data_IF_689563771549
#
_entry.id   IF_689563771549
#
_cell.length_a   1.000
_cell.length_b   1.000
_cell.length_c   1.000
_cell.angle_alpha   90.00
_cell.angle_beta   90.00
_cell.angle_gamma   90.00
#
_symmetry.space_group_name_H-M   'P 1'
#
loop_
_entity.id
_entity.type
_entity.pdbx_description
1 polymer ?
#
# COMPACT_ATOMS: atom_id res chain seq x y z
N UNK A 1 -46.25 -14.59 -40.38
CA UNK A 1 -45.52 -13.08 -40.72
C UNK A 1 -45.42 -12.58 -39.55
N UNK A 2 -44.11 -13.15 -38.36
CA UNK A 2 -43.17 -13.09 -36.99
C UNK A 2 -43.18 -11.23 -37.13
N UNK A 3 -43.29 -10.53 -36.72
CA UNK A 3 -42.84 -9.00 -36.59
C UNK A 3 -41.82 -8.98 -35.88
N UNK A 4 -40.38 -8.91 -36.46
CA UNK A 4 -39.64 -8.67 -35.47
C UNK A 4 -39.37 -7.33 -34.87
N UNK A 5 -39.13 -7.41 -33.49
CA UNK A 5 -39.32 -6.47 -33.01
C UNK A 5 -38.19 -5.41 -32.31
N UNK A 6 -37.78 -4.54 -33.19
CA UNK A 6 -36.57 -3.63 -34.14
C UNK A 6 -36.38 -2.88 -32.68
N UNK A 7 -36.39 -2.66 -31.07
CA UNK A 7 -36.11 -2.13 -30.19
C UNK A 7 -34.61 -2.11 -30.40
N UNK A 8 -33.96 -1.23 -30.71
CA UNK A 8 -32.20 -1.37 -30.50
C UNK A 8 -32.03 -0.87 -29.36
N UNK A 9 -31.25 -1.51 -28.73
CA UNK A 9 -30.92 -1.54 -27.00
C UNK A 9 -30.46 -0.02 -27.17
N UNK A 10 -31.43 0.46 -26.06
CA UNK A 10 -31.04 2.49 -25.93
C UNK A 10 -29.12 1.60 -25.52
N UNK A 11 -27.88 2.62 -26.15
CA UNK A 11 -27.03 2.81 -25.41
C UNK A 11 -27.07 3.66 -24.43
N UNK A 12 -26.48 2.79 -23.29
CA UNK A 12 -26.13 3.27 -22.19
C UNK A 12 -25.03 4.17 -22.07
N UNK A 13 -25.67 5.69 -21.74
CA UNK A 13 -24.76 6.82 -21.38
C UNK A 13 -23.09 6.20 -21.04
N UNK A 14 -22.17 6.49 -22.16
CA UNK A 14 -20.77 5.92 -21.92
C UNK A 14 -20.70 7.08 -20.62
N UNK A 15 -20.34 6.19 -19.05
CA UNK A 15 -20.13 6.67 -18.10
C UNK A 15 -18.83 7.27 -18.32
N UNK A 16 -19.06 8.85 -18.03
CA UNK A 16 -17.85 9.65 -18.63
C UNK A 16 -16.59 9.50 -17.75
N UNK A 17 -15.56 9.59 -18.34
CA UNK A 17 -14.34 8.99 -18.35
C UNK A 17 -13.36 9.58 -16.49
N UNK A 18 -14.38 10.28 -16.05
CA UNK A 18 -13.79 11.18 -14.95
C UNK A 18 -14.56 10.13 -13.48
N UNK A 19 -15.64 9.37 -13.50
CA UNK A 19 -16.27 8.89 -12.59
C UNK A 19 -15.89 7.50 -12.52
N UNK A 20 -14.67 6.82 -13.18
CA UNK A 20 -14.11 5.52 -13.08
C UNK A 20 -12.63 6.06 -12.38
N UNK A 21 -12.51 7.20 -11.91
CA UNK A 21 -11.16 7.55 -11.35
C UNK A 21 -11.43 8.20 -9.87
N UNK A 22 -12.84 8.28 -9.25
CA UNK A 22 -12.86 9.20 -7.73
C UNK A 22 -12.66 7.64 -6.92
N UNK A 23 -12.98 6.72 -7.00
CA UNK A 23 -12.86 5.88 -6.16
C UNK A 23 -10.96 5.50 -5.57
N UNK A 24 -10.59 5.15 -7.36
CA UNK A 24 -8.65 5.07 -6.82
C UNK A 24 -8.03 6.40 -6.44
N UNK A 25 -8.50 7.58 -6.50
CA UNK A 25 -8.34 8.82 -6.18
C UNK A 25 -8.44 8.87 -4.36
N UNK A 26 -10.01 8.75 -3.72
CA UNK A 26 -10.22 8.23 -2.48
C UNK A 26 -9.39 7.26 -2.26
N UNK A 27 -8.99 6.01 -2.43
CA UNK A 27 -8.63 5.27 -2.31
C UNK A 27 -6.87 5.44 -1.59
N UNK A 28 -5.96 6.10 -2.91
CA UNK A 28 -4.68 6.83 -2.51
C UNK A 28 -4.76 8.10 -1.54
N UNK A 29 -5.58 8.77 -2.05
CA UNK A 29 -5.35 9.79 -0.34
C UNK A 29 -5.66 9.11 0.30
N UNK A 30 -6.66 8.14 0.86
CA UNK A 30 -6.90 7.11 2.45
C UNK A 30 -5.93 6.69 2.55
N UNK A 31 -5.52 5.81 1.63
CA UNK A 31 -4.26 4.71 2.15
C UNK A 31 -2.87 5.53 2.04
N UNK A 32 -2.52 6.85 1.18
CA UNK A 32 -1.26 7.52 1.73
C UNK A 32 -1.63 8.58 3.31
N UNK A 33 -2.26 8.81 3.37
CA UNK A 33 -2.74 9.21 4.98
C UNK A 33 -2.63 8.43 5.67
N UNK A 34 -3.12 7.10 6.09
CA UNK A 34 -2.86 5.78 6.88
C UNK A 34 -1.60 5.66 6.99
N UNK A 35 -0.82 6.22 5.70
CA UNK A 35 0.78 5.73 6.13
C UNK A 35 1.37 6.82 6.41
N UNK A 36 1.00 7.95 6.35
CA UNK A 36 1.24 9.21 6.80
C UNK A 36 1.20 8.86 8.17
N UNK A 37 0.37 9.06 8.76
CA UNK A 37 -0.07 8.89 10.20
C UNK A 37 0.40 7.63 11.03
N UNK A 38 0.43 6.89 10.38
CA UNK A 38 1.53 5.37 10.96
C UNK A 38 2.83 5.52 10.97
N UNK A 39 3.34 6.52 10.02
CA UNK A 39 4.70 6.62 9.81
C UNK A 39 4.84 7.74 10.96
N UNK A 40 3.94 9.04 11.38
CA UNK A 40 4.59 9.85 12.43
C UNK A 40 4.55 8.87 13.72
N UNK A 41 3.44 8.50 13.92
CA UNK A 41 2.97 7.74 15.19
C UNK A 41 4.73 6.32 15.48
N UNK A 42 5.14 5.37 14.70
CA UNK A 42 5.45 4.05 14.74
C UNK A 42 6.92 4.66 14.79
N UNK A 43 7.41 5.80 13.49
CA UNK A 43 9.06 5.59 13.01
C UNK A 43 9.10 7.45 13.41
N UNK A 44 8.26 8.35 13.58
CA UNK A 44 8.91 9.59 14.10
C UNK A 44 8.95 9.59 15.07
N UNK A 45 8.00 9.26 16.22
CA UNK A 45 7.93 9.54 17.64
C UNK A 45 8.95 8.63 18.16
N UNK A 46 9.13 7.27 17.65
CA UNK A 46 9.40 5.91 18.12
C UNK A 46 11.20 6.37 17.83
N UNK A 47 11.44 7.29 17.35
CA UNK A 47 13.13 7.87 16.48
C UNK A 47 13.88 6.49 15.45
N UNK A 48 12.81 5.78 14.70
CA UNK A 48 13.48 4.67 13.63
C UNK A 48 14.43 5.63 12.49
N UNK A 49 13.46 7.51 12.33
CA UNK A 49 13.80 7.94 10.87
C UNK A 49 13.46 9.25 11.84
N UNK A 50 14.55 10.40 10.86
CA UNK A 50 14.83 11.68 11.51
C UNK A 50 14.29 12.07 10.36
N UNK A 51 13.20 13.42 10.02
CA UNK A 51 13.35 14.11 9.09
C UNK A 51 13.87 15.14 8.97
N UNK A 52 14.59 16.21 7.93
CA UNK A 52 15.41 17.07 7.84
C UNK A 52 14.95 18.30 7.12
N UNK A 53 13.95 18.37 5.99
CA UNK A 53 13.38 19.70 5.59
C UNK A 53 12.04 20.01 6.43
N UNK A 54 11.88 21.45 6.17
CA UNK A 54 10.88 22.30 6.89
C UNK A 54 9.82 22.20 5.82
N UNK A 55 9.02 22.91 5.87
CA UNK A 55 8.10 22.87 7.47
C UNK A 55 7.36 21.58 7.46
N UNK A 56 7.81 21.49 9.18
CA UNK A 56 7.52 20.04 10.15
C UNK A 56 6.49 20.15 10.81
N UNK A 57 5.39 19.21 10.85
CA UNK A 57 4.62 18.58 11.99
C UNK A 57 4.97 17.30 13.16
N UNK A 58 5.30 17.82 14.16
CA UNK A 58 6.13 16.98 15.35
C UNK A 58 6.99 16.02 14.44
N UNK A 59 7.87 16.17 14.06
CA UNK A 59 9.14 16.02 13.88
C UNK A 59 9.06 15.49 12.22
N UNK A 60 7.70 15.51 11.39
CA UNK A 60 7.45 15.17 10.00
C UNK A 60 7.41 16.20 9.24
N UNK A 61 8.56 16.03 8.52
CA UNK A 61 8.59 16.84 6.64
C UNK A 61 6.64 16.63 6.52
N UNK A 62 6.30 18.42 6.24
CA UNK A 62 4.55 17.78 5.33
C UNK A 62 5.11 17.53 4.08
N UNK A 63 6.28 17.53 3.49
CA UNK A 63 5.80 17.16 2.01
C UNK A 63 5.55 15.44 2.05
N UNK A 64 6.03 14.73 2.85
CA UNK A 64 6.12 13.17 3.00
C UNK A 64 4.45 12.94 2.81
N UNK A 65 3.43 13.87 3.21
CA UNK A 65 1.82 13.19 2.72
C UNK A 65 1.50 13.50 0.85
N UNK A 66 1.92 14.37 0.26
CA UNK A 66 1.91 14.14 -1.00
C UNK A 66 2.63 13.23 -1.41
N UNK A 67 4.04 12.57 -0.98
CA UNK A 67 4.73 11.65 -1.24
C UNK A 67 4.06 9.83 -1.09
N UNK A 68 3.47 10.04 0.46
CA UNK A 68 2.70 8.93 0.03
C UNK A 68 1.19 8.95 -0.27
N UNK A 69 0.96 9.70 -0.64
CA UNK A 69 -0.36 9.61 -1.70
C UNK A 69 -0.11 9.10 -2.89
N UNK A 70 1.18 10.09 -3.45
CA UNK A 70 1.76 9.20 -4.60
C UNK A 70 2.07 7.59 -4.82
N UNK A 71 2.68 7.43 -4.03
CA UNK A 71 3.42 6.24 -3.56
C UNK A 71 1.65 5.37 -3.34
N UNK A 72 0.76 5.69 -2.75
CA UNK A 72 -0.51 4.74 -2.48
C UNK A 72 -1.28 4.81 -4.19
N UNK A 73 -1.21 5.26 -4.82
CA UNK A 73 -1.35 5.68 -6.29
C UNK A 73 -0.91 4.57 -6.74
N UNK A 74 0.19 4.84 -6.79
CA UNK A 74 1.43 4.13 -7.23
C UNK A 74 0.84 2.52 -7.20
N UNK A 75 1.29 2.06 -5.93
CA UNK A 75 1.15 0.73 -5.51
C UNK A 75 -0.53 0.16 -6.27
N UNK A 76 -1.58 0.89 -5.76
CA UNK A 76 -2.70 1.32 -6.94
C UNK A 76 -2.67 0.52 -7.89
N UNK A 77 -1.99 0.90 -8.96
CA UNK A 77 -1.46 1.04 -10.46
C UNK A 77 -0.99 -0.65 -10.64
N UNK A 78 0.59 -0.17 -9.53
CA UNK A 78 1.21 -1.72 -9.98
C UNK A 78 0.41 -3.03 -9.52
N UNK A 79 -0.91 -2.63 -8.44
CA UNK A 79 -1.34 -3.87 -8.20
C UNK A 79 -2.66 -4.54 -8.93
N UNK A 80 -2.97 -2.98 -9.86
CA UNK A 80 -4.50 -3.47 -11.37
C UNK A 80 -4.32 -4.91 -12.26
N UNK A 81 -2.94 -5.63 -12.44
CA UNK A 81 -2.49 -6.11 -13.05
C UNK A 81 -2.78 -7.74 -12.24
N UNK A 82 -2.84 -7.47 -11.11
CA UNK A 82 -2.99 -8.63 -10.10
C UNK A 82 -4.54 -9.19 -9.55
N UNK A 83 -5.59 -8.07 -10.21
CA UNK A 83 -6.92 -8.19 -9.26
C UNK A 83 -7.31 -9.18 -9.71
N UNK A 84 -7.20 -9.45 -11.39
CA UNK A 84 -8.29 -10.28 -12.09
C UNK A 84 -9.70 -10.46 -11.61
N UNK A 85 -10.60 -11.45 -12.44
CA UNK A 85 -11.94 -11.85 -11.72
C UNK A 85 -12.34 -12.24 -10.92
N UNK A 86 -11.74 -11.80 -9.44
CA UNK A 86 -11.90 -12.34 -8.33
C UNK A 86 -12.96 -11.66 -7.79
N UNK A 87 -13.69 -12.49 -7.23
CA UNK A 87 -14.80 -11.64 -6.59
C UNK A 87 -14.10 -10.63 -5.44
N UNK A 88 -15.35 -9.02 -5.12
CA UNK A 88 -14.99 -8.24 -4.55
C UNK A 88 -14.44 -8.54 -2.94
N UNK A 89 -13.64 -7.92 -2.46
CA UNK A 89 -13.01 -8.41 -1.18
C UNK A 89 -14.57 -7.93 -0.03
N UNK A 90 -14.89 -8.12 0.88
CA UNK A 90 -15.50 -7.83 2.01
C UNK A 90 -14.55 -6.92 2.86
N UNK A 91 -15.58 -5.77 3.16
CA UNK A 91 -14.95 -4.84 4.09
C UNK A 91 -13.89 -5.19 5.09
N UNK A 92 -14.50 -5.93 5.57
CA UNK A 92 -13.54 -7.06 6.98
C UNK A 92 -12.49 -7.52 6.35
N UNK A 93 -12.01 -8.06 5.20
CA UNK A 93 -10.99 -8.56 4.82
C UNK A 93 -9.93 -7.39 4.72
N UNK A 94 -10.17 -6.00 4.47
CA UNK A 94 -9.95 -4.71 3.66
C UNK A 94 -9.37 -4.60 4.95
N UNK A 95 -9.99 -3.91 6.44
CA UNK A 95 -9.66 -4.15 7.34
C UNK A 95 -8.28 -4.66 8.04
N UNK A 96 -8.82 -6.04 8.31
CA UNK A 96 -8.37 -7.22 8.81
C UNK A 96 -6.54 -6.77 8.01
N UNK A 97 -6.79 -6.79 6.93
CA UNK A 97 -5.31 -6.78 6.12
C UNK A 97 -4.15 -5.44 6.01
N UNK A 98 -5.64 -4.15 6.08
CA UNK A 98 -4.98 -3.01 6.65
C UNK A 98 -4.36 -3.18 8.39
N UNK A 99 -5.05 -3.84 9.49
CA UNK A 99 -5.05 -3.64 10.42
C UNK A 99 -3.49 -4.80 10.98
N UNK A 100 -3.38 -5.64 10.70
CA UNK A 100 -2.38 -6.55 10.01
C UNK A 100 -0.90 -5.63 9.73
N UNK A 101 -1.05 -5.22 8.40
CA UNK A 101 -0.02 -3.79 7.98
C UNK A 101 0.27 -2.26 9.30
N UNK A 102 -0.60 -2.34 9.77
CA UNK A 102 -0.28 -1.34 10.90
C UNK A 102 0.49 -1.95 12.28
N UNK A 103 -0.17 -3.48 12.54
CA UNK A 103 0.69 -3.99 13.29
C UNK A 103 1.93 -4.51 13.32
N UNK A 104 2.72 -4.83 12.11
CA UNK A 104 4.06 -4.98 11.73
C UNK A 104 4.45 -3.30 11.89
N UNK A 105 3.63 -2.71 11.45
CA UNK A 105 4.71 -1.12 11.45
C UNK A 105 4.41 -0.62 13.01
N UNK A 106 3.66 -0.99 13.48
CA UNK A 106 3.70 -0.19 14.77
C UNK A 106 5.01 -1.17 15.56
N UNK A 107 4.99 -2.41 15.35
CA UNK A 107 5.83 -3.53 15.53
C UNK A 107 7.56 -2.88 15.42
N UNK A 108 7.94 -2.42 13.80
CA UNK A 108 8.92 -1.57 13.51
C UNK A 108 9.41 -0.54 14.26
N UNK A 109 8.25 0.45 14.73
CA UNK A 109 8.73 1.60 15.76
C UNK A 109 9.19 0.94 17.26
N UNK A 110 8.87 -0.46 17.73
CA UNK A 110 9.56 -0.46 19.21
C UNK A 110 10.79 -1.45 19.41
N UNK A 111 11.00 -1.79 17.93
CA UNK A 111 12.37 -2.99 17.76
C UNK A 111 13.04 -3.03 16.68
N UNK A 112 12.34 -2.13 15.61
CA UNK A 112 13.51 -1.50 14.34
C UNK A 112 14.91 -1.13 14.25
N UNK A 113 14.99 -0.02 15.59
CA UNK A 113 16.26 0.77 15.90
C UNK A 113 16.97 -0.35 16.56
N UNK A 114 16.63 -1.14 17.67
CA UNK A 114 17.43 -1.47 18.35
C UNK A 114 17.91 -2.90 18.69
N UNK A 115 16.71 -4.05 17.61
CA UNK A 115 16.58 -5.66 17.44
C UNK A 115 16.69 -5.26 15.92
N UNK A 116 17.27 -4.66 14.85
CA UNK A 116 16.91 -4.81 13.62
C UNK A 116 16.79 -6.52 12.93
N UNK A 117 17.90 -6.95 13.38
CA UNK A 117 17.88 -8.15 12.94
C UNK A 117 16.55 -9.47 13.50
N UNK A 118 16.27 -8.85 14.58
CA UNK A 118 14.90 -9.62 15.33
C UNK A 118 13.53 -8.97 14.44
N UNK A 119 13.26 -7.79 14.45
CA UNK A 119 12.60 -7.25 13.50
C UNK A 119 12.71 -7.70 12.02
N UNK A 120 13.57 -7.95 11.41
CA UNK A 120 13.58 -8.79 10.21
C UNK A 120 12.93 -9.91 10.36
N UNK A 121 13.59 -11.21 11.24
CA UNK A 121 12.85 -12.60 11.40
C UNK A 121 11.40 -12.64 11.84
N UNK A 122 11.17 -11.53 13.12
CA UNK A 122 9.72 -11.44 13.07
C UNK A 122 8.53 -11.69 11.92
N UNK A 123 9.34 -10.30 11.25
CA UNK A 123 8.39 -9.65 10.34
C UNK A 123 8.35 -10.76 8.97
N UNK A 124 9.00 -11.21 8.74
CA UNK A 124 9.37 -11.94 7.85
C UNK A 124 8.07 -13.61 8.03
N UNK A 125 8.85 -14.01 9.48
CA UNK A 125 7.89 -15.17 9.69
C UNK A 125 6.57 -15.23 9.90
N UNK A 126 6.17 -14.33 10.48
CA UNK A 126 4.60 -14.10 10.44
C UNK A 126 4.13 -13.23 9.11
N UNK A 127 4.85 -12.86 8.32
CA UNK A 127 4.22 -12.85 6.86
C UNK A 127 4.10 -14.21 6.20
N UNK A 128 4.95 -14.78 6.42
CA UNK A 128 4.96 -16.48 5.87
C UNK A 128 3.63 -16.97 6.29
N UNK A 129 3.42 -17.45 7.71
CA UNK A 129 2.55 -17.52 7.72
C UNK A 129 1.27 -16.65 7.53
N UNK A 130 1.00 -15.47 7.84
CA UNK A 130 -0.52 -14.91 7.24
C UNK A 130 -0.29 -15.49 5.22
N UNK A 131 0.69 -15.56 4.83
CA UNK A 131 0.47 -15.89 3.50
C UNK A 131 -0.14 -17.76 3.54
N UNK A 132 0.14 -18.23 4.71
CA UNK A 132 -0.50 -20.02 4.58
C UNK A 132 -2.08 -19.79 4.14
N UNK A 133 -2.47 -18.28 5.02
CA UNK A 133 -3.95 -18.27 4.61
C UNK A 133 -4.66 -17.13 4.03
N UNK A 134 -3.78 -17.10 2.95
CA UNK A 134 -3.80 -15.89 1.82
C UNK A 134 -4.37 -16.73 -0.01
N UNK A 135 -5.68 -16.50 0.25
CA UNK A 135 -6.31 -17.57 -0.90
C UNK A 135 -5.83 -16.65 -2.64
N UNK A 136 -4.91 -15.79 -2.05
CA UNK A 136 -4.66 -15.26 -3.65
C UNK A 136 -2.62 -15.01 -3.62
N UNK A 137 -2.15 -16.01 -2.73
CA UNK A 137 -1.19 -15.97 -2.53
C UNK A 137 -0.05 -15.88 -3.02
N UNK A 138 -0.16 -15.72 -4.72
CA UNK A 138 0.53 -15.95 -5.97
C UNK A 138 1.19 -14.19 -6.21
N UNK A 139 -0.64 -14.12 -6.09
CA UNK A 139 -0.45 -12.33 -6.67
C UNK A 139 0.10 -11.59 -4.86
N UNK A 140 -0.43 -12.09 -3.80
CA UNK A 140 0.44 -11.11 -2.85
C UNK A 140 1.88 -11.17 -2.53
N UNK A 141 2.56 -12.43 -3.07
CA UNK A 141 4.04 -12.28 -3.17
C UNK A 141 4.55 -11.69 -4.03
N UNK A 142 4.20 -11.86 -5.44
CA UNK A 142 4.30 -10.61 -6.41
C UNK A 142 4.67 -9.20 -6.03
N UNK A 143 3.05 -8.91 -6.14
CA UNK A 143 3.47 -7.52 -5.55
C UNK A 143 3.99 -7.41 -4.23
N UNK A 144 3.84 -8.27 -3.35
CA UNK A 144 4.53 -7.77 -2.31
C UNK A 144 5.71 -7.81 -2.49
N UNK A 145 6.65 -8.01 -3.12
CA UNK A 145 8.22 -8.68 -4.14
C UNK A 145 8.24 -6.81 -5.07
N UNK A 146 6.78 -6.80 -5.85
CA UNK A 146 7.43 -5.26 -6.48
C UNK A 146 7.29 -4.10 -5.38
N UNK A 147 6.37 -3.97 -4.59
CA UNK A 147 6.11 -2.93 -3.48
C UNK A 147 7.26 -3.18 -2.40
N UNK A 148 7.70 -4.35 -2.15
CA UNK A 148 8.77 -3.93 -1.12
C UNK A 148 10.03 -3.28 -1.49
N UNK A 149 10.76 -4.25 -3.01
CA UNK A 149 11.97 -3.22 -3.48
C UNK A 149 11.22 -2.30 -4.03
N UNK A 150 10.50 -1.87 -4.72
CA UNK A 150 10.22 -0.63 -5.66
C UNK A 150 9.79 0.30 -3.95
N UNK A 151 9.81 0.38 -3.31
CA UNK A 151 9.16 0.91 -1.69
C UNK A 151 10.75 1.17 -1.24
N UNK A 152 11.32 -0.16 -1.09
CA UNK A 152 12.30 0.54 -0.64
C UNK A 152 13.58 1.30 -1.28
N UNK A 153 13.79 0.90 -2.22
CA UNK A 153 14.58 1.83 -3.30
C UNK A 153 13.93 3.28 -3.20
N UNK A 154 12.67 3.06 -3.33
CA UNK A 154 11.77 4.69 -3.59
C UNK A 154 12.48 5.40 -2.35
N UNK A 155 12.41 4.99 -1.22
CA UNK A 155 13.01 5.36 0.33
C UNK A 155 13.98 5.43 0.57
N UNK A 156 15.08 4.75 -0.02
CA UNK A 156 16.35 5.20 -0.05
C UNK A 156 16.84 6.47 -1.14
N UNK A 157 16.43 6.52 -2.16
CA UNK A 157 16.28 7.37 -3.17
C UNK A 157 15.91 8.94 -2.08
N UNK A 158 14.59 9.26 -1.99
CA UNK A 158 13.98 10.05 -1.48
C UNK A 158 15.17 9.87 0.59
N UNK A 159 15.43 9.40 0.89
CA UNK A 159 16.64 9.76 2.19
C UNK A 159 17.94 10.50 1.43
N UNK A 160 18.43 9.59 0.40
CA UNK A 160 20.01 10.15 -0.28
C UNK A 160 19.43 11.60 -0.84
N UNK A 161 18.35 12.20 -0.99
CA UNK A 161 18.10 13.62 -1.19
C UNK A 161 17.87 14.07 0.00
N UNK A 162 18.21 13.74 1.36
CA UNK A 162 18.27 14.16 2.03
C UNK A 162 17.31 14.63 2.85
N UNK A 163 15.94 14.38 2.76
CA UNK A 163 14.73 14.02 3.13
C UNK A 163 14.40 13.62 4.56
N UNK A 164 14.89 12.70 4.81
CA UNK A 164 15.34 11.79 5.91
C UNK A 164 15.73 10.76 5.91
N UNK A 165 16.28 10.58 7.35
CA UNK A 165 17.53 9.32 7.42
C UNK A 165 16.77 8.61 8.37
N UNK A 166 17.01 6.98 8.03
CA UNK A 166 16.79 5.77 9.31
C UNK A 166 18.07 6.27 10.30
N UNK A 167 17.40 5.76 11.83
CA UNK A 167 18.69 5.91 12.91
C UNK A 167 19.52 4.56 12.68
N UNK A 168 18.80 3.32 12.07
CA UNK A 168 19.61 2.01 11.74
C UNK A 168 19.17 1.64 10.06
N UNK A 169 20.62 1.61 9.39
CA UNK A 169 20.95 1.67 7.73
C UNK A 169 21.66 0.15 7.93
N UNK A 170 20.94 -0.44 6.52
CA UNK A 170 21.49 -1.30 6.12
C UNK A 170 21.90 -1.54 5.10
N UNK A 171 21.30 -1.02 4.10
CA UNK A 171 21.34 -1.30 2.10
C UNK A 171 20.97 -0.12 1.70
N UNK A 172 21.87 0.68 1.04
CA UNK A 172 21.33 1.72 0.53
C UNK A 172 20.32 2.80 1.79
N UNK A 173 20.71 2.92 2.63
CA UNK A 173 20.36 4.00 3.48
C UNK A 173 19.19 3.60 4.03
N UNK A 174 19.24 2.49 4.04
CA UNK A 174 17.54 1.62 4.66
C UNK A 174 17.55 0.49 5.53
N UNK A 175 17.16 0.02 6.24
CA UNK A 175 17.41 -1.18 6.59
C UNK A 175 16.60 -2.45 5.85
N UNK A 176 17.01 -3.16 6.45
CA UNK A 176 16.64 -4.82 5.54
C UNK A 176 15.49 -5.18 5.97
N UNK A 177 14.80 -5.01 7.34
CA UNK A 177 13.18 -5.39 7.88
C UNK A 177 12.21 -4.33 7.01
N UNK A 178 13.17 -3.55 6.01
CA UNK A 178 11.71 -2.54 5.48
C UNK A 178 10.91 -3.31 4.46
N UNK A 179 11.80 -4.16 3.93
CA UNK A 179 11.48 -5.06 3.15
C UNK A 179 10.02 -6.06 3.19
N UNK A 180 10.35 -6.85 4.50
CA UNK A 180 8.88 -7.55 4.78
C UNK A 180 7.98 -6.85 5.31
N UNK A 181 7.85 -5.53 6.29
CA UNK A 181 7.05 -4.50 6.12
C UNK A 181 6.10 -4.53 5.08
N UNK A 182 6.89 -3.96 3.71
CA UNK A 182 6.07 -3.97 2.51
C UNK A 182 5.37 -4.98 2.54
N UNK A 183 5.92 -6.33 2.35
CA UNK A 183 5.34 -7.53 2.24
C UNK A 183 3.69 -7.85 3.12
N UNK A 184 3.67 -7.32 4.01
CA UNK A 184 2.33 -7.28 5.30
C UNK A 184 1.33 -5.98 4.29
N UNK A 185 2.25 -4.83 3.60
CA UNK A 185 1.17 -3.95 2.84
C UNK A 185 0.64 -4.57 1.85
N UNK A 186 1.38 -5.12 0.89
CA UNK A 186 1.10 -5.77 -0.03
C UNK A 186 -0.78 -6.62 0.17
N UNK A 187 -1.33 -7.82 1.09
CA UNK A 187 -2.70 -7.99 0.86
C UNK A 187 -3.40 -6.53 0.76
N UNK A 188 -3.09 -5.89 1.20
CA UNK A 188 -4.31 -4.55 1.69
C UNK A 188 -4.42 -3.95 0.69
N UNK A 189 -3.20 -3.46 0.17
CA UNK A 189 -2.94 -2.57 -1.70
C UNK A 189 -4.04 -3.63 -2.37
N UNK A 190 -3.89 -4.98 -2.68
CA UNK A 190 -4.52 -6.14 -3.53
C UNK A 190 -6.29 -6.03 -3.32
N UNK A 191 -6.01 -5.97 -1.58
CA UNK A 191 -7.70 -6.11 -1.33
C UNK A 191 -8.68 -4.65 -1.50
N UNK A 192 -7.60 -3.75 -1.62
CA UNK A 192 -8.14 -2.29 -1.97
C UNK A 192 -7.91 -1.98 -3.40
N UNK A 193 -7.33 -2.24 -4.31
CA UNK A 193 -7.37 -1.91 -5.25
C UNK A 193 -8.51 -3.14 -6.00
N UNK A 194 -9.01 -4.52 -5.39
CA UNK A 194 -9.92 -5.27 -5.85
C UNK A 194 -11.26 -4.04 -5.74
N UNK A 195 -11.52 -3.62 -4.61
CA UNK A 195 -12.52 -2.53 -4.03
C UNK A 195 -12.90 -1.71 -4.58
N UNK A 196 -12.02 -0.82 -5.35
CA UNK A 196 -12.27 0.43 -6.02
C UNK A 196 -11.66 0.59 -7.59
N UNK A 197 -11.28 -1.21 -8.13
CA UNK A 197 -12.31 -1.64 -9.27
C UNK A 197 -13.71 -1.54 -9.74
N UNK A 198 -13.86 -0.75 -10.54
CA UNK A 198 -15.16 -0.59 -10.90
C UNK A 198 -15.14 -1.49 -12.43
N UNK A 199 -16.21 -2.84 -11.92
CA UNK A 199 -16.08 -3.62 -13.45
C UNK A 199 -17.05 -3.27 -14.13
N UNK A 200 -16.27 -2.84 -15.47
CA UNK A 200 -17.95 -2.27 -16.64
C UNK A 200 -18.92 -3.88 -16.62
N UNK A 201 -20.06 -3.38 -16.26
CA UNK A 201 -21.59 -4.12 -15.97
C UNK A 201 -21.21 -5.34 -17.30
N UNK A 202 -21.12 -6.71 -17.02
CA UNK A 202 -21.39 -7.00 -17.74
C UNK A 202 -22.92 -6.84 -18.37
N UNK A 203 -22.81 -6.38 -19.28
CA UNK A 203 -23.86 -6.54 -20.37
C UNK A 203 -24.51 -7.48 -21.63
#
# INVERSE_FOLDING_TARGET
MLQADDRQPALAPATTGVARWVPRALAAVGGGTAISVGDHLFHVRTRVLVHHWHPQWDGQTLVVFPIFMAAAALMLAVATPFVGRTPRPSWARVVLAGACFFAAYAFTGQVGTDHPAWCLVVLLATWLLRLAFEPHRRAAVLLGLLIGVGGGAGEAAVSALGLFTYVHQDVAGVPLWLLPLYLHGAPAVLALARLVQVEPDPT
#
